data_IF_100454542461
#
_entry.id   IF_100454542461
#
_cell.length_a   1.000
_cell.length_b   1.000
_cell.length_c   1.000
_cell.angle_alpha   90.00
_cell.angle_beta   90.00
_cell.angle_gamma   90.00
#
_symmetry.space_group_name_H-M   'P 1'
#
loop_
_entity.id
_entity.type
_entity.pdbx_description
1 polymer ?
#
# COMPACT_ATOMS: atom_id res chain seq x y z
N UNK A 1 13.53 14.34 -24.70
CA UNK A 1 12.18 14.87 -23.90
C UNK A 1 13.20 14.80 -22.08
N UNK A 2 12.79 16.22 -21.90
CA UNK A 2 13.89 16.69 -20.75
C UNK A 2 12.81 16.71 -19.52
N UNK A 3 12.04 14.98 -18.63
CA UNK A 3 11.54 15.49 -17.69
C UNK A 3 12.03 15.07 -16.60
N UNK A 4 12.11 16.03 -15.52
CA UNK A 4 12.57 15.60 -13.75
C UNK A 4 11.78 16.04 -12.74
N UNK A 5 12.29 15.21 -11.59
CA UNK A 5 10.97 16.23 -10.68
C UNK A 5 10.89 17.32 -10.60
N UNK A 6 11.45 18.71 -10.92
CA UNK A 6 11.15 19.75 -10.84
C UNK A 6 10.36 20.43 -12.02
N UNK A 7 10.22 19.44 -13.53
CA UNK A 7 9.88 19.72 -14.41
C UNK A 7 9.02 18.04 -14.90
N UNK A 8 7.82 18.99 -14.68
CA UNK A 8 6.71 17.19 -15.05
C UNK A 8 6.19 17.48 -16.26
N UNK A 9 6.59 18.09 -17.37
CA UNK A 9 6.11 18.49 -18.27
C UNK A 9 7.23 18.95 -20.02
N UNK A 10 6.94 18.84 -20.95
CA UNK A 10 8.12 19.08 -21.82
C UNK A 10 7.12 19.51 -23.11
N UNK A 11 7.51 20.07 -23.82
CA UNK A 11 7.04 20.49 -25.21
C UNK A 11 7.00 19.70 -26.53
N UNK A 12 6.34 19.80 -27.22
CA UNK A 12 6.10 18.75 -28.54
C UNK A 12 5.30 19.61 -29.73
N UNK A 13 5.96 19.98 -30.86
CA UNK A 13 5.27 21.06 -31.85
C UNK A 13 4.68 22.09 -30.89
N UNK A 14 5.31 22.83 -30.35
CA UNK A 14 4.60 23.93 -29.19
C UNK A 14 3.81 23.48 -28.50
N UNK A 15 3.13 22.63 -28.12
CA UNK A 15 2.05 22.07 -26.72
C UNK A 15 2.90 21.49 -26.31
N UNK A 16 2.47 22.18 -25.01
CA UNK A 16 2.98 21.81 -23.45
C UNK A 16 2.35 20.06 -23.01
N UNK A 17 2.93 19.40 -22.96
CA UNK A 17 2.64 18.36 -22.50
C UNK A 17 2.63 17.53 -20.74
N UNK A 18 1.75 17.29 -20.15
CA UNK A 18 2.15 16.73 -18.51
C UNK A 18 2.34 15.71 -18.90
N UNK A 19 3.48 15.28 -18.23
CA UNK A 19 3.86 13.89 -17.51
C UNK A 19 3.32 13.31 -16.31
N UNK A 20 2.96 12.25 -16.25
CA UNK A 20 2.19 11.84 -14.91
C UNK A 20 2.24 9.84 -15.03
N UNK A 21 2.39 9.98 -13.81
CA UNK A 21 2.46 8.37 -13.69
C UNK A 21 1.26 7.70 -13.38
N UNK A 22 1.53 6.83 -13.50
CA UNK A 22 0.45 5.58 -13.33
C UNK A 22 0.11 5.42 -11.51
N UNK A 23 -0.71 6.29 -11.01
CA UNK A 23 -0.69 6.13 -9.88
C UNK A 23 -1.16 5.11 -8.97
N UNK A 24 -2.38 4.29 -9.72
CA UNK A 24 -2.47 2.85 -9.57
C UNK A 24 -1.33 1.75 -9.21
N UNK A 25 -0.50 2.03 -10.68
CA UNK A 25 0.54 1.75 -10.35
C UNK A 25 1.76 1.58 -9.71
N UNK A 26 2.06 2.72 -9.45
CA UNK A 26 2.64 3.00 -8.06
C UNK A 26 2.60 2.09 -6.60
N UNK A 27 1.27 2.46 -6.64
CA UNK A 27 0.49 2.21 -5.32
C UNK A 27 0.92 0.48 -5.38
N UNK A 28 1.01 -0.40 -6.63
CA UNK A 28 0.75 -1.77 -6.17
C UNK A 28 2.23 -2.33 -6.65
N UNK A 29 3.50 -1.01 -7.03
CA UNK A 29 4.82 -1.24 -6.79
C UNK A 29 5.42 -0.73 -5.00
N UNK A 30 4.80 -0.19 -4.47
CA UNK A 30 4.72 0.11 -3.00
C UNK A 30 4.07 -1.21 -2.37
N UNK A 31 3.16 -1.63 -2.54
CA UNK A 31 2.75 -2.67 -1.93
C UNK A 31 3.73 -4.00 -2.18
N UNK A 32 3.75 -4.55 -3.28
CA UNK A 32 5.03 -5.61 -3.42
C UNK A 32 5.90 -5.70 -3.04
N UNK A 33 6.53 -3.95 -2.60
CA UNK A 33 8.14 -3.64 -2.08
C UNK A 33 7.47 -4.16 -0.49
N UNK A 34 6.84 -3.14 0.16
CA UNK A 34 6.37 -3.73 1.53
C UNK A 34 6.41 -4.81 1.96
N UNK A 35 5.80 -6.06 0.78
CA UNK A 35 5.79 -7.56 1.42
C UNK A 35 6.97 -8.47 1.45
N UNK A 36 8.30 -7.46 0.30
CA UNK A 36 9.14 -7.80 -0.05
C UNK A 36 10.29 -7.56 0.89
N UNK A 37 10.30 -6.38 1.41
CA UNK A 37 11.26 -5.43 2.40
C UNK A 37 10.72 -5.23 3.52
N UNK A 38 11.76 -4.28 4.43
CA UNK A 38 11.19 -3.28 4.87
C UNK A 38 11.37 -2.14 4.80
N UNK A 39 10.11 -1.28 5.22
CA UNK A 39 10.06 0.13 4.99
C UNK A 39 11.15 0.78 5.99
N UNK A 40 11.53 1.85 5.57
CA UNK A 40 12.55 3.24 6.27
C UNK A 40 11.58 4.25 5.78
N UNK A 41 11.08 4.69 6.89
CA UNK A 41 10.72 6.61 6.91
C UNK A 41 11.63 7.13 8.18
N UNK A 42 11.58 8.50 7.99
CA UNK A 42 12.32 9.42 8.26
C UNK A 42 11.89 9.26 10.14
N UNK A 43 11.12 8.56 10.52
CA UNK A 43 10.93 8.39 11.96
C UNK A 43 10.86 6.89 12.76
N UNK A 44 11.85 6.47 11.88
CA UNK A 44 11.79 4.81 11.70
C UNK A 44 11.53 3.62 10.68
N UNK A 45 11.15 2.09 11.05
CA UNK A 45 11.16 1.11 10.56
C UNK A 45 10.14 0.42 10.50
N UNK A 46 9.21 0.05 9.24
CA UNK A 46 8.07 -0.98 9.57
C UNK A 46 8.46 -2.17 8.64
N UNK A 47 7.94 -3.29 8.94
CA UNK A 47 7.62 -4.55 8.35
C UNK A 47 6.53 -5.07 8.36
N UNK A 48 6.31 -5.91 7.43
CA UNK A 48 4.89 -6.66 6.63
C UNK A 48 4.44 -7.35 8.26
N UNK A 49 5.60 -7.73 9.16
CA UNK A 49 5.30 -8.80 9.92
C UNK A 49 3.90 -8.18 10.96
N UNK A 50 3.93 -6.77 11.21
CA UNK A 50 2.94 -5.86 12.20
C UNK A 50 1.26 -6.09 11.14
N UNK A 51 1.57 -6.01 9.80
CA UNK A 51 0.08 -6.29 9.42
C UNK A 51 -0.16 -7.65 9.28
N UNK A 52 0.32 -8.62 9.20
CA UNK A 52 0.19 -10.39 9.39
C UNK A 52 -0.29 -10.49 10.89
N UNK A 53 0.30 -9.97 12.29
CA UNK A 53 0.28 -9.94 13.10
C UNK A 53 -1.37 -9.45 13.54
N UNK A 54 -1.95 -8.36 13.30
CA UNK A 54 -3.28 -7.60 13.24
C UNK A 54 -4.12 -8.63 12.31
N UNK A 55 -3.79 -9.18 11.06
CA UNK A 55 -4.89 -10.36 10.70
C UNK A 55 -4.94 -11.35 11.18
N UNK A 56 -3.77 -12.10 12.26
CA UNK A 56 -4.18 -13.02 13.11
C UNK A 56 -4.90 -12.82 13.91
N UNK A 57 -4.99 -11.23 15.04
CA UNK A 57 -5.38 -10.66 15.94
C UNK A 57 -7.05 -10.80 15.49
N UNK A 58 -7.38 -10.09 14.21
CA UNK A 58 -8.48 -9.66 13.51
C UNK A 58 -9.08 -11.02 13.32
N UNK A 59 -8.71 -12.05 14.05
CA UNK A 59 -10.18 -13.63 13.52
C UNK A 59 -10.81 -13.45 14.43
N UNK A 60 -12.53 -13.33 14.30
CA UNK A 60 -13.32 -13.39 14.84
C UNK A 60 -15.05 -12.90 13.60
N UNK A 61 -16.12 -13.39 14.39
CA UNK A 61 -17.33 -12.96 13.60
C UNK A 61 -17.09 -11.86 13.73
N UNK A 62 -16.52 -10.35 14.32
CA UNK A 62 -17.02 -9.16 14.30
C UNK A 62 -15.48 -8.54 13.66
N UNK A 63 -15.17 -8.64 13.05
CA UNK A 63 -13.70 -7.98 12.37
C UNK A 63 -13.61 -6.55 11.69
N UNK A 64 -12.77 -5.83 12.61
CA UNK A 64 -12.37 -4.62 12.35
C UNK A 64 -12.00 -4.41 10.98
N UNK A 65 -11.05 -5.01 10.19
CA UNK A 65 -10.57 -5.25 8.96
C UNK A 65 -11.28 -6.19 7.83
N UNK A 66 -12.51 -6.37 7.56
CA UNK A 66 -13.17 -7.35 6.73
C UNK A 66 -12.60 -7.54 5.41
N UNK A 67 -12.23 -6.63 5.00
CA UNK A 67 -11.78 -6.82 3.46
C UNK A 67 -10.35 -7.41 3.55
N UNK A 68 -9.48 -7.25 4.32
CA UNK A 68 -8.16 -8.26 4.14
C UNK A 68 -8.40 -9.74 4.87
N UNK A 69 -8.28 -10.80 3.62
CA UNK A 69 -8.09 -11.40 3.34
C UNK A 69 -6.77 -12.60 2.89
N UNK A 70 -6.71 -13.37 3.45
CA UNK A 70 -5.26 -14.59 3.16
C UNK A 70 -4.67 -14.02 2.04
N UNK A 71 -5.47 -13.69 1.00
CA UNK A 71 -4.97 -13.10 -0.32
C UNK A 71 -4.30 -11.77 -0.36
N UNK A 72 -4.39 -10.87 0.38
CA UNK A 72 -3.92 -9.66 1.04
C UNK A 72 -2.63 -9.81 1.49
N UNK A 73 -2.39 -10.68 2.38
CA UNK A 73 -1.29 -10.89 3.30
C UNK A 73 -0.35 -11.77 2.75
N UNK A 74 -0.58 -12.74 2.04
CA UNK A 74 0.12 -13.75 1.04
C UNK A 74 -0.34 -13.44 -0.16
N UNK A 75 0.10 -12.73 -1.06
CA UNK A 75 -0.43 -12.54 -2.52
C UNK A 75 0.35 -13.75 -3.06
N UNK A 76 -0.66 -14.29 -4.16
CA UNK A 76 0.76 -14.82 -4.94
C UNK A 76 0.70 -13.99 -6.57
N UNK A 77 1.41 -14.75 -7.43
CA UNK A 77 2.08 -14.06 -8.16
C UNK A 77 0.50 -13.15 -8.95
N UNK A 78 -0.74 -14.10 -9.17
CA UNK A 78 -1.86 -12.76 -9.90
C UNK A 78 -2.14 -11.88 -8.81
N UNK A 79 -2.46 -11.84 -7.75
CA UNK A 79 -3.10 -11.31 -6.32
C UNK A 79 -1.83 -10.03 -6.30
N UNK A 80 -0.62 -10.72 -6.84
CA UNK A 80 0.45 -9.21 -6.69
C UNK A 80 0.07 -7.73 -8.09
N UNK A 81 -0.78 -8.47 -9.08
CA UNK A 81 -0.89 -7.11 -10.20
C UNK A 81 -2.14 -6.85 -9.84
N UNK A 82 -3.10 -7.51 -9.06
CA UNK A 82 -4.71 -6.46 -8.36
C UNK A 82 -4.56 -5.73 -7.55
N UNK A 83 -4.59 -4.05 -8.67
CA UNK A 83 -4.50 -2.96 -7.92
C UNK A 83 -5.06 -2.85 -6.19
N UNK A 84 -6.99 -3.40 -6.70
CA UNK A 84 -7.36 -3.54 -5.39
C UNK A 84 -7.00 -3.91 -4.52
N UNK A 85 -6.17 -4.85 -4.13
CA UNK A 85 -5.80 -5.67 -3.14
C UNK A 85 -4.43 -4.20 -2.39
N UNK A 86 -4.11 -3.87 -3.33
CA UNK A 86 -2.47 -2.89 -2.86
C UNK A 86 -3.58 -1.97 -2.31
N UNK A 87 -4.78 -1.41 -2.82
CA UNK A 87 -5.54 0.07 -1.76
C UNK A 87 -6.00 -1.01 -0.90
N UNK A 88 -6.86 -2.08 -0.39
CA UNK A 88 -7.07 -2.71 0.46
C UNK A 88 -6.40 -2.29 1.86
N UNK A 89 -5.32 -2.94 1.25
CA UNK A 89 -3.97 -3.20 2.46
C UNK A 89 -3.74 -1.86 2.82
N UNK A 90 -3.52 -0.57 2.01
CA UNK A 90 -3.13 0.28 2.90
C UNK A 90 -4.50 1.43 2.92
N UNK A 91 -5.43 0.65 3.33
CA UNK A 91 -6.71 1.56 3.50
C UNK A 91 -6.61 2.39 5.03
N UNK A 92 -7.32 3.54 5.14
CA UNK A 92 -7.81 4.12 6.38
C UNK A 92 -8.68 3.61 6.96
N UNK A 93 -9.31 2.10 6.75
CA UNK A 93 -9.90 1.16 7.63
C UNK A 93 -8.66 0.20 8.08
N UNK A 94 -7.92 -0.27 7.52
CA UNK A 94 -6.96 -1.27 8.18
C UNK A 94 -5.87 -0.12 9.19
N UNK A 95 -5.11 0.88 8.77
CA UNK A 95 -4.60 1.70 9.90
C UNK A 95 -5.51 1.90 10.67
N UNK A 96 -6.72 2.46 10.78
CA UNK A 96 -7.51 2.73 12.23
C UNK A 96 -7.57 1.49 12.63
N UNK A 97 -7.95 0.58 12.05
CA UNK A 97 -8.53 -0.92 12.64
C UNK A 97 -7.01 -1.23 13.17
N UNK A 98 -5.81 -1.32 12.85
CA UNK A 98 -4.67 -1.75 13.80
C UNK A 98 -4.16 -0.37 14.74
N UNK A 99 -4.79 0.44 14.53
CA UNK A 99 -4.35 1.81 15.68
C UNK A 99 -5.28 1.36 17.24
N UNK A 100 -6.62 0.63 16.58
CA UNK A 100 -7.71 0.54 17.44
C UNK A 100 -6.96 -0.66 18.70
N UNK A 101 -6.22 -1.89 17.80
CA UNK A 101 -5.43 -3.07 18.78
C UNK A 101 -4.38 -2.30 19.39
N UNK A 102 -3.81 -1.48 19.25
CA UNK A 102 -2.52 -1.39 20.10
C UNK A 102 -3.09 -0.20 21.17
N UNK A 103 -4.14 0.11 21.04
CA UNK A 103 -4.39 1.03 22.39
C UNK A 103 -5.30 -0.08 23.10
N UNK A 104 -6.41 -0.46 22.81
CA UNK A 104 -7.51 -1.44 23.30
C UNK A 104 -6.57 -2.60 24.72
N UNK A 105 -5.17 -2.19 24.45
CA UNK A 105 -4.33 -3.26 25.64
C UNK A 105 -4.41 -4.55 25.13
N UNK A 106 -4.60 -5.81 24.13
CA UNK A 106 -5.08 -6.53 23.88
C UNK A 106 -3.40 -7.37 23.24
#
# INVERSE_FOLDING_TARGET
>A
MHVSKELSYFYANGQKLFYFFDAPHLLKSTRNNFFKHQLSFLNGMTDKIYLEQFYIFDRGLNRLAPKLTVSHIYPGPFQKMKVSYASQVFSGTVAAAMKTCIHGGT
#
